data_IF_280272721611
#
_entry.id   IF_280272721611
#
_cell.length_a   1.000
_cell.length_b   1.000
_cell.length_c   1.000
_cell.angle_alpha   90.00
_cell.angle_beta   90.00
_cell.angle_gamma   90.00
#
_symmetry.space_group_name_H-M   'P 1'
#
loop_
_entity.id
_entity.type
_entity.pdbx_description
1 polymer ?
#
# COMPACT_ATOMS: atom_id res chain seq x y z
N UNK A 1 13.91 65.99 3.37
CA UNK A 1 12.80 65.28 3.71
C UNK A 1 11.96 65.12 2.83
N UNK A 2 10.99 63.99 2.45
CA UNK A 2 10.23 64.00 1.61
C UNK A 2 9.17 64.45 1.73
N UNK A 3 8.14 65.07 1.05
CA UNK A 3 7.17 65.95 1.35
C UNK A 3 6.45 64.25 2.12
N UNK A 4 4.85 64.49 2.49
CA UNK A 4 4.35 64.10 2.95
C UNK A 4 3.53 63.10 1.93
N UNK A 5 3.36 62.10 2.19
CA UNK A 5 2.59 60.68 1.10
C UNK A 5 3.33 60.43 0.23
N UNK A 6 4.81 61.05 -0.22
CA UNK A 6 5.56 60.19 -1.25
C UNK A 6 6.38 58.91 -0.84
N UNK A 7 5.87 58.14 -2.19
CA UNK A 7 6.29 57.10 -1.66
C UNK A 7 7.98 56.88 -2.07
N UNK A 8 8.76 56.43 -0.94
CA UNK A 8 10.29 55.95 -1.52
C UNK A 8 10.42 55.11 -1.50
N UNK A 9 10.64 54.63 -2.33
CA UNK A 9 11.60 53.49 -2.83
C UNK A 9 12.91 52.72 -2.75
N UNK A 10 12.84 52.10 -1.61
CA UNK A 10 14.89 51.97 -1.35
C UNK A 10 14.82 50.42 -2.44
N UNK A 11 15.83 49.81 -3.25
CA UNK A 11 15.99 48.96 -3.41
C UNK A 11 17.29 48.56 -2.65
N UNK A 12 17.14 46.91 -2.07
CA UNK A 12 17.96 46.28 -1.27
C UNK A 12 17.95 45.00 -1.48
N UNK A 13 19.21 44.44 -2.34
CA UNK A 13 19.91 43.80 -2.69
C UNK A 13 20.27 42.44 -1.45
N UNK A 14 19.15 41.68 -1.28
CA UNK A 14 19.40 41.04 -0.34
C UNK A 14 20.09 39.26 -0.67
N UNK A 15 20.94 39.54 0.03
CA UNK A 15 21.73 37.97 0.34
C UNK A 15 21.30 37.11 1.42
N UNK A 16 20.52 36.02 0.86
CA UNK A 16 20.73 35.34 1.82
C UNK A 16 21.71 34.10 2.39
N UNK A 17 21.90 34.08 3.39
CA UNK A 17 23.06 33.09 4.28
C UNK A 17 22.21 32.15 4.87
N UNK A 18 22.98 30.60 4.42
CA UNK A 18 22.31 29.69 5.89
C UNK A 18 23.87 28.64 6.31
N UNK A 19 23.56 28.52 7.89
CA UNK A 19 24.85 27.92 8.50
C UNK A 19 24.19 26.21 8.10
N UNK A 20 25.06 25.61 7.81
CA UNK A 20 25.30 24.46 8.31
C UNK A 20 26.06 24.12 9.66
N UNK A 21 24.69 22.87 9.86
CA UNK A 21 24.98 22.38 11.84
C UNK A 21 25.12 20.86 11.40
N UNK A 22 25.59 20.40 12.80
CA UNK A 22 25.84 18.75 12.85
C UNK A 22 26.78 17.98 11.75
N UNK A 23 25.95 17.14 11.62
CA UNK A 23 27.03 15.84 11.28
C UNK A 23 26.89 16.62 9.56
N UNK A 24 25.86 17.54 8.88
CA UNK A 24 26.75 17.68 7.59
C UNK A 24 27.93 18.81 7.82
N UNK A 25 27.78 19.91 8.87
CA UNK A 25 29.11 20.11 8.92
C UNK A 25 30.46 19.68 8.81
N UNK A 26 30.13 18.22 9.10
CA UNK A 26 31.52 17.10 9.14
C UNK A 26 31.11 16.32 7.31
N UNK A 27 32.03 16.72 6.62
CA UNK A 27 32.63 15.98 6.05
C UNK A 27 33.46 14.05 5.88
N UNK A 28 32.03 13.37 5.49
CA UNK A 28 32.59 11.99 5.69
C UNK A 28 34.08 11.87 4.28
N UNK A 29 34.98 11.15 4.71
CA UNK A 29 36.32 11.34 4.01
C UNK A 29 36.30 10.90 2.77
N UNK A 30 36.52 11.51 1.51
CA UNK A 30 35.73 11.23 0.23
C UNK A 30 36.89 10.39 -0.12
N UNK A 31 36.68 9.15 -1.20
CA UNK A 31 38.02 8.49 -1.59
C UNK A 31 38.03 9.05 -2.77
N UNK A 32 38.97 10.37 -2.56
CA UNK A 32 39.92 11.14 -3.53
C UNK A 32 40.69 10.60 -2.45
N UNK A 33 41.96 10.18 -3.88
CA UNK A 33 43.38 9.72 -3.74
C UNK A 33 43.79 10.56 -2.77
N UNK A 34 44.11 11.03 -1.53
CA UNK A 34 44.58 11.85 -0.30
C UNK A 34 45.55 10.54 0.30
N UNK A 35 46.86 10.28 -0.22
CA UNK A 35 48.05 9.58 0.25
C UNK A 35 47.78 8.86 1.65
N UNK A 36 47.64 7.55 2.18
CA UNK A 36 47.53 6.49 3.27
C UNK A 36 48.53 6.95 4.08
N UNK A 37 48.97 7.35 4.04
CA UNK A 37 50.56 8.10 5.18
C UNK A 37 49.97 9.46 5.32
N UNK A 38 49.14 10.51 5.17
CA UNK A 38 48.63 11.17 5.87
C UNK A 38 47.83 11.41 6.75
N UNK A 39 46.90 10.02 5.72
CA UNK A 39 45.77 9.47 7.03
C UNK A 39 46.31 8.79 8.39
N UNK A 40 47.21 7.96 8.48
CA UNK A 40 47.81 8.07 9.63
C UNK A 40 48.65 8.81 10.67
N UNK A 41 49.37 9.72 9.90
CA UNK A 41 50.10 10.89 10.60
C UNK A 41 48.81 11.95 11.10
N UNK A 42 47.49 11.89 11.15
CA UNK A 42 46.24 12.46 11.07
C UNK A 42 45.38 11.79 11.61
N UNK A 43 45.63 11.80 13.50
CA UNK A 43 44.86 11.01 14.26
C UNK A 43 43.45 11.11 13.81
N UNK A 44 42.77 9.66 13.86
CA UNK A 44 41.11 9.60 12.89
C UNK A 44 39.93 10.43 14.07
N UNK A 45 39.77 11.73 14.27
CA UNK A 45 39.24 12.42 14.92
C UNK A 45 39.06 14.40 14.53
N UNK A 46 39.29 14.68 13.84
CA UNK A 46 39.33 15.63 13.09
C UNK A 46 38.14 15.87 11.86
N UNK A 47 37.15 16.24 12.45
CA UNK A 47 36.10 16.69 11.15
C UNK A 47 36.61 17.66 10.56
N UNK A 48 36.68 17.55 8.77
CA UNK A 48 37.11 18.22 7.77
C UNK A 48 35.72 19.39 7.44
N UNK A 49 36.28 20.59 7.67
CA UNK A 49 35.25 21.76 7.24
C UNK A 49 34.99 21.46 5.89
N UNK A 50 33.49 21.61 5.51
CA UNK A 50 33.72 21.46 3.79
C UNK A 50 34.08 22.71 2.95
N UNK A 51 34.62 22.53 1.91
CA UNK A 51 35.56 23.36 0.85
C UNK A 51 34.65 24.22 -0.16
N UNK A 52 35.16 24.99 -0.89
CA UNK A 52 34.16 25.68 -1.43
C UNK A 52 34.32 24.93 -3.03
N UNK A 53 32.74 24.47 -3.42
CA UNK A 53 32.43 23.48 -4.46
C UNK A 53 31.71 22.26 -3.82
N UNK A 54 31.67 21.90 -2.57
CA UNK A 54 30.97 20.71 -1.78
C UNK A 54 29.70 20.90 -2.03
N UNK A 55 29.35 19.86 -2.75
CA UNK A 55 27.94 19.66 -2.78
C UNK A 55 27.19 19.35 -1.00
N UNK A 56 25.92 20.20 -0.68
CA UNK A 56 25.35 20.05 1.07
C UNK A 56 23.78 19.73 0.82
N UNK A 57 23.78 18.41 1.42
CA UNK A 57 22.31 18.25 0.80
C UNK A 57 21.43 17.97 2.60
N UNK A 58 20.62 18.62 2.35
CA UNK A 58 19.93 18.48 4.10
C UNK A 58 18.60 19.73 4.21
N UNK A 59 18.36 19.56 5.21
CA UNK A 59 16.87 20.54 5.67
C UNK A 59 17.20 21.24 5.69
N UNK A 60 16.73 22.73 5.21
CA UNK A 60 16.86 24.07 5.13
C UNK A 60 15.41 25.01 6.03
N UNK A 61 16.00 25.07 7.14
CA UNK A 61 15.12 25.70 8.27
C UNK A 61 15.47 27.06 8.44
N UNK A 62 14.66 27.97 8.19
CA UNK A 62 14.32 29.26 7.88
C UNK A 62 13.65 30.05 9.26
N UNK A 63 14.38 30.58 10.87
CA UNK A 63 13.38 30.97 11.59
C UNK A 63 13.83 32.80 11.55
N UNK A 64 12.90 33.79 11.77
CA UNK A 64 13.03 35.13 11.92
C UNK A 64 14.64 35.75 11.23
N UNK A 65 14.48 35.32 10.11
CA UNK A 65 15.53 35.67 9.33
C UNK A 65 17.03 34.59 9.28
N UNK A 66 17.10 33.83 10.23
CA UNK A 66 17.94 33.11 10.64
C UNK A 66 17.95 31.50 9.82
N UNK A 67 18.60 31.54 8.83
CA UNK A 67 18.86 30.15 8.02
C UNK A 67 19.61 28.97 8.36
N UNK A 68 19.07 28.09 8.77
CA UNK A 68 20.24 27.23 9.05
C UNK A 68 20.10 25.59 8.12
N UNK A 69 20.28 25.06 7.52
CA UNK A 69 20.86 23.39 6.89
C UNK A 69 21.27 22.53 8.10
N UNK A 70 21.07 21.75 8.58
CA UNK A 70 20.79 20.59 9.15
C UNK A 70 20.30 19.24 8.49
N UNK A 71 21.18 18.26 8.99
CA UNK A 71 20.15 16.77 8.80
C UNK A 71 19.36 16.42 9.59
N UNK A 72 18.50 15.91 9.00
CA UNK A 72 16.98 14.97 9.86
C UNK A 72 17.55 14.51 10.76
N UNK A 73 18.54 14.01 11.19
CA UNK A 73 18.88 13.19 12.27
C UNK A 73 19.09 14.19 13.25
N UNK A 74 19.57 15.47 13.53
CA UNK A 74 20.22 16.35 13.94
C UNK A 74 18.83 17.75 13.61
N UNK A 75 17.49 17.52 13.28
CA UNK A 75 16.91 18.46 13.30
C UNK A 75 16.56 19.19 15.16
N UNK A 76 16.32 18.11 15.86
CA UNK A 76 15.63 18.61 16.96
C UNK A 76 16.81 19.05 17.66
N UNK A 77 17.73 18.60 18.03
CA UNK A 77 18.98 19.14 18.68
C UNK A 77 18.92 20.50 18.09
N UNK A 78 19.35 21.11 16.96
CA UNK A 78 19.49 22.50 16.33
C UNK A 78 18.30 23.43 15.92
N UNK A 79 16.77 22.92 16.44
CA UNK A 79 15.38 23.46 16.08
C UNK A 79 14.99 23.13 16.86
N UNK A 80 13.78 23.50 17.35
CA UNK A 80 12.95 23.76 18.22
C UNK A 80 11.57 22.20 17.77
N UNK A 81 11.86 21.68 16.51
CA UNK A 81 11.09 21.12 15.28
C UNK A 81 11.51 19.59 16.06
N UNK A 82 10.67 18.92 15.82
CA UNK A 82 10.18 17.26 16.33
C UNK A 82 10.41 16.56 14.88
N UNK A 83 10.76 15.31 14.61
CA UNK A 83 11.22 14.78 13.78
C UNK A 83 9.60 13.34 14.76
N UNK A 84 8.66 13.21 13.60
CA UNK A 84 7.50 12.08 13.50
C UNK A 84 7.29 11.84 12.87
N UNK A 85 7.36 10.36 12.74
CA UNK A 85 6.78 9.13 11.67
C UNK A 85 5.29 9.40 11.73
N UNK A 86 4.34 9.34 10.85
CA UNK A 86 2.90 9.18 10.77
C UNK A 86 2.89 7.41 10.21
N UNK A 87 1.60 6.44 11.20
CA UNK A 87 1.51 5.34 10.21
C UNK A 87 0.06 5.30 10.11
N UNK A 88 -0.61 4.57 9.63
CA UNK A 88 -1.99 4.62 9.09
C UNK A 88 -2.21 2.57 9.47
N UNK A 89 -3.27 2.43 9.77
CA UNK A 89 -4.19 1.20 9.80
C UNK A 89 -5.16 1.04 9.35
N UNK A 90 -5.38 0.18 8.39
CA UNK A 90 -6.54 0.00 7.63
C UNK A 90 -7.43 -1.26 7.79
N UNK A 91 -8.25 -1.67 8.28
CA UNK A 91 -9.42 -2.97 8.34
C UNK A 91 -9.88 -3.21 7.05
N UNK A 92 -9.70 -4.32 6.11
CA UNK A 92 -10.10 -4.27 4.99
C UNK A 92 -10.90 -5.97 5.15
N UNK A 93 -12.35 -5.69 4.74
CA UNK A 93 -13.07 -7.11 4.80
C UNK A 93 -12.41 -7.97 3.68
N UNK A 94 -12.43 -9.59 4.16
CA UNK A 94 -11.89 -10.33 3.25
C UNK A 94 -12.11 -12.07 3.60
N UNK A 95 -12.87 -12.34 3.09
CA UNK A 95 -13.83 -13.95 3.70
C UNK A 95 -12.73 -14.81 2.55
N UNK A 96 -11.48 -14.64 1.93
CA UNK A 96 -11.24 -15.22 0.93
C UNK A 96 -10.07 -16.08 1.53
N UNK A 97 -9.10 -16.81 1.19
CA UNK A 97 -8.13 -17.83 1.77
C UNK A 97 -7.16 -17.11 1.66
N UNK A 98 -5.96 -17.30 2.00
CA UNK A 98 -4.80 -16.50 2.06
C UNK A 98 -4.08 -16.90 1.04
N UNK A 99 -4.25 -17.92 0.22
CA UNK A 99 -3.07 -18.62 -0.77
C UNK A 99 -3.95 -17.30 -2.53
N UNK A 100 -5.22 -17.11 -2.06
CA UNK A 100 -5.59 -16.70 -3.13
C UNK A 100 -4.66 -14.85 -3.31
N UNK A 101 -4.82 -14.29 -2.05
CA UNK A 101 -4.35 -12.98 -1.47
C UNK A 101 -2.55 -12.92 -1.98
N UNK A 102 -1.77 -14.53 -1.63
CA UNK A 102 -0.54 -14.39 -2.11
C UNK A 102 -0.51 -14.36 -3.23
N UNK A 103 -1.21 -15.24 -4.44
CA UNK A 103 -0.83 -15.02 -5.62
C UNK A 103 -0.99 -13.77 -6.19
N UNK A 104 -2.65 -13.22 -5.57
CA UNK A 104 -2.47 -11.78 -6.31
C UNK A 104 -1.61 -10.52 -5.88
N UNK A 105 -1.01 -10.65 -4.97
CA UNK A 105 0.18 -9.47 -4.17
C UNK A 105 1.57 -10.31 -5.09
N UNK A 106 1.54 -11.70 -4.99
CA UNK A 106 2.86 -12.06 -5.64
C UNK A 106 2.99 -11.51 -7.55
N UNK A 107 1.73 -11.64 -7.78
CA UNK A 107 1.89 -10.91 -9.38
C UNK A 107 1.94 -10.03 -9.70
N UNK A 108 1.14 -8.85 -8.35
CA UNK A 108 1.80 -7.44 -8.71
C UNK A 108 2.95 -6.70 -8.12
N UNK A 109 3.33 -7.18 -7.26
CA UNK A 109 4.59 -6.94 -6.60
C UNK A 109 5.54 -7.83 -6.33
N UNK A 110 6.95 -6.96 -6.49
CA UNK A 110 8.46 -8.15 -6.47
C UNK A 110 9.03 -7.78 -4.61
N UNK A 111 9.60 -8.85 -4.25
CA UNK A 111 10.20 -8.58 -3.39
C UNK A 111 9.31 -8.74 -1.84
N UNK A 112 8.01 -9.64 -2.13
CA UNK A 112 7.12 -9.60 -0.58
C UNK A 112 8.09 -10.60 -0.02
N UNK A 113 8.07 -9.88 1.43
CA UNK A 113 8.38 -10.86 2.65
C UNK A 113 7.26 -11.69 3.31
N UNK A 114 7.53 -12.93 3.29
CA UNK A 114 6.61 -13.67 4.03
C UNK A 114 6.89 -14.16 5.45
N UNK A 115 5.98 -13.92 6.53
CA UNK A 115 6.05 -14.49 7.46
C UNK A 115 5.11 -15.11 8.07
N UNK A 116 4.91 -16.31 8.60
CA UNK A 116 3.95 -17.00 8.55
C UNK A 116 4.53 -17.67 10.41
N UNK A 117 3.18 -16.35 11.16
CA UNK A 117 3.48 -16.96 12.79
C UNK A 117 1.91 -18.25 13.27
N UNK A 118 2.62 -19.00 13.40
CA UNK A 118 1.46 -20.51 13.83
C UNK A 118 0.63 -20.01 15.46
N UNK A 119 1.30 -19.32 16.20
CA UNK A 119 1.08 -18.70 17.28
C UNK A 119 -0.44 -17.85 17.94
N UNK A 120 -0.27 -16.81 17.02
CA UNK A 120 -0.92 -15.81 16.84
C UNK A 120 -2.59 -15.86 16.78
N UNK A 121 -2.77 -16.89 17.12
CA UNK A 121 -4.79 -16.66 16.82
C UNK A 121 -4.91 -16.67 18.83
N UNK A 122 -4.99 -15.86 19.18
CA UNK A 122 -5.67 -15.81 20.23
C UNK A 122 -7.02 -15.39 19.79
N UNK A 123 -8.32 -16.49 19.89
CA UNK A 123 -9.24 -16.68 20.43
C UNK A 123 -9.93 -17.64 21.14
N UNK A 124 -10.52 -16.90 22.50
CA UNK A 124 -10.72 -17.95 23.55
C UNK A 124 -12.04 -18.53 22.67
N UNK A 125 -12.39 -20.36 22.72
CA UNK A 125 -13.46 -20.57 22.81
C UNK A 125 -14.28 -20.75 21.53
N UNK A 126 -13.45 -22.06 20.80
CA UNK A 126 -14.43 -23.09 20.02
C UNK A 126 -13.12 -23.97 18.98
N UNK A 127 -13.33 -25.16 19.88
CA UNK A 127 -12.27 -26.23 19.23
C UNK A 127 -13.26 -26.61 17.61
N UNK A 128 -13.13 -26.11 16.60
CA UNK A 128 -13.70 -26.54 15.64
C UNK A 128 -12.85 -26.16 14.50
N UNK A 129 -12.18 -26.89 13.28
CA UNK A 129 -11.67 -26.86 11.97
C UNK A 129 -10.74 -25.75 11.99
N UNK A 130 -9.33 -26.01 11.65
CA UNK A 130 -8.38 -25.32 11.02
C UNK A 130 -8.15 -24.63 11.35
N UNK A 131 -6.62 -24.58 12.52
CA UNK A 131 -6.05 -22.99 12.93
C UNK A 131 -5.71 -22.61 11.62
N UNK A 132 -5.74 -21.52 10.81
CA UNK A 132 -5.17 -20.55 9.69
C UNK A 132 -4.55 -20.10 10.53
N UNK A 133 -2.88 -20.12 10.97
CA UNK A 133 -1.98 -19.23 11.31
C UNK A 133 -2.20 -17.58 10.66
N UNK A 134 -1.24 -16.87 11.84
CA UNK A 134 -1.22 -15.67 11.29
C UNK A 134 -0.26 -15.25 10.15
N UNK A 135 -0.47 -14.95 8.37
CA UNK A 135 0.26 -14.45 7.74
C UNK A 135 0.35 -12.85 7.79
N UNK A 136 1.88 -12.21 7.62
CA UNK A 136 2.03 -11.06 7.51
C UNK A 136 3.23 -11.06 6.41
N UNK A 137 2.44 -9.86 5.01
CA UNK A 137 2.91 -10.35 4.14
C UNK A 137 4.15 -8.28 4.43
N UNK A 138 5.03 -8.79 3.76
CA UNK A 138 5.78 -7.14 3.92
C UNK A 138 5.96 -6.93 2.97
N UNK A 139 6.03 -5.50 2.34
CA UNK A 139 6.42 -4.93 1.10
C UNK A 139 7.22 -3.47 1.32
N UNK A 140 7.68 -3.54 -0.03
CA UNK A 140 8.52 -2.35 -0.18
C UNK A 140 9.58 -2.00 1.38
N UNK A 141 10.37 -2.35 1.78
CA UNK A 141 11.18 -2.54 2.85
C UNK A 141 10.59 -2.88 4.11
N UNK A 142 9.13 -3.45 4.10
CA UNK A 142 8.72 -3.31 5.71
C UNK A 142 8.16 -2.12 5.57
N UNK A 143 8.04 -1.25 4.74
CA UNK A 143 7.42 0.03 5.35
C UNK A 143 5.14 -0.31 4.99
N UNK A 144 4.79 -1.40 4.16
CA UNK A 144 3.97 -1.57 4.15
C UNK A 144 3.41 -3.16 4.60
N UNK A 145 2.80 -3.56 5.50
CA UNK A 145 2.53 -4.73 5.96
C UNK A 145 1.22 -5.17 5.87
N UNK A 146 0.71 -6.32 5.26
CA UNK A 146 -0.31 -6.97 5.16
C UNK A 146 -0.32 -8.22 6.22
N UNK A 147 -1.72 -8.06 7.10
CA UNK A 147 -1.74 -9.32 8.08
C UNK A 147 -2.86 -9.94 7.66
N UNK A 148 -3.10 -11.29 7.39
CA UNK A 148 -4.31 -12.34 7.17
C UNK A 148 -4.11 -12.96 8.45
N UNK A 149 -5.96 -13.45 8.83
CA UNK A 149 -5.61 -14.40 10.46
C UNK A 149 -5.89 -14.04 11.59
N UNK A 150 -5.34 -12.96 11.64
CA UNK A 150 -5.77 -12.12 12.82
C UNK A 150 -6.85 -11.94 13.14
N UNK A 151 -7.66 -11.42 12.48
CA UNK A 151 -9.34 -11.58 12.77
C UNK A 151 -10.08 -12.02 11.97
N UNK A 152 -11.02 -12.91 12.11
CA UNK A 152 -11.52 -14.29 10.82
C UNK A 152 -12.30 -12.78 9.96
N UNK A 153 -12.21 -13.25 8.75
CA UNK A 153 -13.05 -11.94 7.58
C UNK A 153 -12.71 -10.63 7.57
N UNK A 154 -11.40 -10.45 8.07
CA UNK A 154 -10.72 -9.06 7.80
C UNK A 154 -8.94 -9.22 7.53
N UNK A 155 -8.71 -8.23 6.65
CA UNK A 155 -7.60 -8.45 6.50
C UNK A 155 -7.11 -6.95 6.79
N UNK A 156 -5.61 -6.47 7.38
CA UNK A 156 -5.44 -5.58 8.22
C UNK A 156 -4.19 -4.96 6.99
N UNK A 157 -4.20 -3.80 6.95
CA UNK A 157 -3.03 -3.39 6.25
C UNK A 157 -2.38 -2.14 6.71
N UNK A 158 -1.18 -2.13 7.13
CA UNK A 158 -0.31 -1.12 7.88
C UNK A 158 0.94 -0.68 7.24
N UNK A 159 0.84 0.71 7.46
CA UNK A 159 2.21 1.63 6.71
C UNK A 159 1.97 2.83 6.97
N UNK A 160 3.60 2.89 6.73
CA UNK A 160 4.05 4.62 6.95
C UNK A 160 3.67 5.64 5.94
N UNK A 161 2.84 6.58 6.38
CA UNK A 161 1.98 7.63 5.52
C UNK A 161 3.14 8.57 4.34
N UNK A 162 4.00 7.86 4.00
CA UNK A 162 4.93 8.16 2.62
C UNK A 162 3.94 8.20 1.39
N UNK A 163 4.51 9.36 0.40
CA UNK A 163 4.04 9.60 -0.75
C UNK A 163 4.08 7.43 -1.69
N UNK A 164 5.22 7.10 -1.45
CA UNK A 164 5.36 5.67 -1.61
C UNK A 164 4.54 4.50 -1.12
N UNK A 165 4.64 4.81 0.43
CA UNK A 165 3.60 3.64 1.29
C UNK A 165 2.39 3.97 1.00
N UNK A 166 2.04 5.17 0.76
CA UNK A 166 0.32 5.28 0.61
C UNK A 166 -0.38 5.00 -1.05
N UNK A 167 0.64 4.97 -2.04
CA UNK A 167 0.48 4.67 -3.37
C UNK A 167 -0.05 2.95 -3.13
N UNK A 168 1.44 2.47 -2.45
CA UNK A 168 1.61 0.65 -2.39
C UNK A 168 0.31 0.18 -1.60
N UNK A 169 0.09 0.86 0.00
CA UNK A 169 -1.19 0.59 0.15
C UNK A 169 -2.47 0.86 -0.50
N UNK A 170 -2.86 2.10 -1.15
CA UNK A 170 -3.99 1.99 -1.94
C UNK A 170 -4.53 1.05 -3.08
N UNK A 171 -3.22 0.16 -3.55
CA UNK A 171 -3.04 -0.42 -5.07
C UNK A 171 -3.32 -2.22 -3.62
N UNK A 172 -2.67 -2.22 -2.85
CA UNK A 172 -3.29 -3.41 -1.91
C UNK A 172 -4.34 -3.32 -1.67
N UNK A 173 -5.00 -2.71 -1.06
CA UNK A 173 -6.26 -2.48 -0.74
C UNK A 173 -7.18 -2.80 -1.54
N UNK A 174 -6.57 -2.19 -2.84
CA UNK A 174 -7.93 -1.81 -4.41
C UNK A 174 -7.45 -3.79 -4.90
N UNK A 175 -6.42 -4.32 -4.37
CA UNK A 175 -6.19 -5.75 -4.25
C UNK A 175 -7.12 -6.75 -3.75
N UNK A 176 -6.97 -6.32 -2.37
CA UNK A 176 -7.47 -7.07 -1.58
C UNK A 176 -8.99 -7.20 -1.80
N UNK A 177 -9.77 -6.13 -2.16
CA UNK A 177 -11.12 -5.59 -2.45
C UNK A 177 -11.49 -6.67 -3.85
N UNK A 178 -10.57 -6.66 -4.71
CA UNK A 178 -10.74 -7.26 -5.94
C UNK A 178 -10.88 -8.69 -5.74
N UNK A 179 -9.81 -9.25 -5.23
CA UNK A 179 -10.08 -10.46 -4.43
C UNK A 179 -11.04 -11.05 -3.63
N UNK A 180 -12.22 -10.03 -3.21
CA UNK A 180 -13.03 -10.39 -2.85
C UNK A 180 -13.92 -10.74 -3.53
N UNK A 181 -14.73 -9.19 -4.74
CA UNK A 181 -15.46 -9.49 -5.79
C UNK A 181 -14.92 -9.83 -6.89
N UNK A 182 -14.26 -10.29 -6.98
CA UNK A 182 -13.75 -11.05 -8.20
C UNK A 182 -14.47 -12.34 -8.63
N UNK A 183 -15.25 -12.83 -9.51
CA UNK A 183 -15.68 -14.55 -10.07
C UNK A 183 -15.16 -15.70 -9.89
N UNK A 184 -13.32 -15.16 -10.43
CA UNK A 184 -12.68 -16.20 -10.53
C UNK A 184 -12.12 -16.50 -8.80
N UNK A 185 -12.02 -15.65 -8.15
CA UNK A 185 -11.88 -15.31 -6.89
C UNK A 185 -12.88 -16.46 -5.89
N UNK A 186 -14.10 -15.75 -6.53
CA UNK A 186 -15.51 -16.48 -5.81
C UNK A 186 -15.38 -17.98 -6.16
N UNK A 187 -15.27 -18.45 -7.52
CA UNK A 187 -15.33 -19.88 -7.82
C UNK A 187 -14.19 -20.85 -7.28
N UNK A 188 -12.64 -20.20 -7.00
CA UNK A 188 -11.84 -20.88 -6.21
C UNK A 188 -12.17 -21.22 -4.54
N UNK A 189 -12.59 -20.01 -4.05
CA UNK A 189 -13.47 -19.98 -2.70
C UNK A 189 -14.61 -21.11 -2.26
N UNK A 190 -15.60 -20.80 -3.35
CA UNK A 190 -16.42 -21.52 -3.28
C UNK A 190 -16.55 -22.95 -2.87
N UNK A 191 -17.00 -23.44 -1.85
CA UNK A 191 -17.50 -24.94 -1.27
C UNK A 191 -18.82 -25.04 -1.81
N UNK A 192 -19.14 -26.39 -2.30
CA UNK A 192 -20.36 -26.46 -3.07
C UNK A 192 -21.08 -27.16 -1.79
N UNK A 193 -21.88 -26.60 -1.58
CA UNK A 193 -23.16 -26.39 -0.29
C UNK A 193 -24.01 -27.82 -0.70
N UNK A 194 -23.19 -29.03 0.44
CA UNK A 194 -24.13 -30.20 0.64
C UNK A 194 -25.55 -29.35 0.67
N UNK A 195 -26.47 -29.47 0.08
CA UNK A 195 -27.66 -29.73 0.37
C UNK A 195 -28.75 -30.35 0.14
N UNK A 196 -28.89 -31.37 0.99
CA UNK A 196 -30.00 -32.49 0.86
C UNK A 196 -30.96 -32.23 0.20
N UNK A 197 -31.13 -32.62 -1.00
CA UNK A 197 -32.21 -32.54 -2.21
C UNK A 197 -33.43 -33.17 -0.94
N UNK A 198 -34.51 -31.77 -1.39
CA UNK A 198 -35.82 -32.20 -0.51
C UNK A 198 -36.64 -32.52 -1.93
N UNK A 199 -36.74 -34.17 -1.78
CA UNK A 199 -37.10 -34.52 -3.05
C UNK A 199 -39.33 -33.65 -3.43
N UNK A 200 -39.29 -33.78 -4.04
CA UNK A 200 -39.98 -32.68 -4.57
C UNK A 200 -41.53 -33.06 -4.45
N UNK A 201 -42.60 -32.42 -3.81
CA UNK A 201 -43.68 -32.97 -3.67
C UNK A 201 -44.53 -33.30 -5.24
N UNK A 202 -44.96 -33.68 -5.27
CA UNK A 202 -45.87 -34.73 -6.43
C UNK A 202 -46.95 -33.66 -6.73
N UNK A 203 -46.51 -32.66 -7.79
CA UNK A 203 -47.99 -31.55 -8.40
C UNK A 203 -46.64 -30.49 -8.85
N UNK A 204 -45.83 -29.99 -8.27
CA UNK A 204 -44.94 -29.07 -8.88
C UNK A 204 -44.12 -28.72 -10.29
N UNK A 205 -45.15 -27.72 -11.24
CA UNK A 205 -44.35 -27.66 -12.50
C UNK A 205 -42.95 -27.59 -12.41
N UNK A 206 -42.21 -28.37 -12.32
CA UNK A 206 -40.67 -28.87 -11.85
C UNK A 206 -39.99 -27.63 -13.58
N UNK A 207 -41.23 -27.70 -15.02
CA UNK A 207 -40.69 -26.86 -15.87
C UNK A 207 -40.65 -25.32 -15.47
N UNK A 208 -41.43 -24.68 -14.78
CA UNK A 208 -41.48 -23.54 -14.73
C UNK A 208 -40.71 -23.05 -13.75
N UNK A 209 -40.33 -23.88 -12.94
CA UNK A 209 -39.71 -23.37 -11.35
C UNK A 209 -37.89 -23.09 -12.27
N UNK A 210 -37.62 -24.72 -13.32
CA UNK A 210 -36.45 -24.51 -13.88
C UNK A 210 -35.95 -23.47 -14.65
N UNK A 211 -37.33 -22.57 -15.59
CA UNK A 211 -36.90 -21.61 -16.40
C UNK A 211 -36.76 -20.47 -15.50
N UNK A 212 -37.83 -19.84 -14.80
CA UNK A 212 -37.63 -19.23 -13.48
C UNK A 212 -35.41 -18.86 -13.11
N UNK A 213 -35.38 -20.22 -12.74
CA UNK A 213 -33.97 -20.04 -12.19
C UNK A 213 -33.05 -19.71 -13.15
N UNK A 214 -33.39 -20.37 -14.25
CA UNK A 214 -32.30 -19.93 -15.09
C UNK A 214 -32.15 -18.77 -15.96
N UNK A 215 -33.80 -17.76 -16.01
CA UNK A 215 -33.92 -16.30 -16.16
C UNK A 215 -33.34 -15.49 -14.82
N UNK A 216 -33.46 -15.98 -13.46
CA UNK A 216 -32.13 -15.06 -12.60
C UNK A 216 -31.08 -15.25 -12.90
N UNK A 217 -30.47 -16.34 -12.82
CA UNK A 217 -29.41 -16.82 -13.61
C UNK A 217 -28.45 -15.87 -14.99
N UNK A 218 -29.29 -15.33 -15.62
CA UNK A 218 -29.44 -14.80 -16.88
C UNK A 218 -29.29 -13.73 -16.69
N UNK A 219 -30.08 -13.04 -15.43
CA UNK A 219 -30.12 -11.60 -15.26
C UNK A 219 -28.96 -11.01 -14.43
N UNK A 220 -28.92 -12.00 -13.39
CA UNK A 220 -27.40 -11.48 -12.90
C UNK A 220 -26.39 -11.64 -13.71
N UNK A 221 -25.95 -12.40 -14.39
CA UNK A 221 -24.82 -12.65 -15.68
C UNK A 221 -25.15 -11.17 -16.33
N UNK A 222 -26.18 -10.71 -16.95
CA UNK A 222 -27.07 -9.90 -18.04
C UNK A 222 -26.03 -8.07 -16.88
N UNK A 223 -26.11 -8.38 -15.37
CA UNK A 223 -25.76 -7.35 -14.44
C UNK A 223 -24.40 -7.17 -14.50
N UNK A 224 -23.41 -8.19 -14.66
CA UNK A 224 -22.13 -8.58 -14.60
C UNK A 224 -20.99 -8.24 -16.07
N UNK A 225 -21.53 -8.59 -16.82
CA UNK A 225 -21.36 -8.60 -18.39
C UNK A 225 -22.41 -7.48 -19.13
N UNK A 226 -21.29 -6.84 -20.01
CA UNK A 226 -21.64 -5.87 -21.36
C UNK A 226 -23.17 -7.22 -22.44
N UNK A 227 -22.43 -7.92 -22.88
CA UNK A 227 -23.32 -8.74 -23.48
C UNK A 227 -23.44 -9.94 -23.17
N UNK A 228 -24.71 -10.33 -23.31
CA UNK A 228 -25.06 -11.88 -22.59
C UNK A 228 -25.95 -12.25 -23.37
N UNK A 229 -25.71 -13.32 -24.20
CA UNK A 229 -27.12 -14.17 -24.91
C UNK A 229 -27.34 -15.50 -24.38
N UNK A 230 -28.21 -15.67 -24.54
CA UNK A 230 -28.95 -16.86 -23.54
C UNK A 230 -30.03 -17.54 -24.36
N UNK A 231 -29.99 -18.70 -24.93
CA UNK A 231 -30.72 -20.14 -25.42
C UNK A 231 -31.43 -20.63 -24.40
N UNK A 232 -32.92 -20.92 -24.32
CA UNK A 232 -33.66 -21.59 -23.20
C UNK A 232 -33.96 -22.73 -24.21
N UNK A 233 -34.02 -24.14 -23.74
CA UNK A 233 -34.29 -24.97 -24.75
C UNK A 233 -34.99 -26.61 -23.12
N UNK A 234 -36.00 -26.37 -22.92
CA UNK A 234 -36.84 -26.76 -21.81
C UNK A 234 -36.18 -27.30 -20.49
N UNK A 235 -35.62 -27.61 -20.48
CA UNK A 235 -35.09 -27.69 -18.73
C UNK A 235 -33.39 -27.41 -18.89
N UNK A 236 -32.79 -26.61 -20.17
CA UNK A 236 -31.33 -26.07 -20.04
C UNK A 236 -31.18 -25.34 -20.81
N UNK A 237 -30.49 -24.31 -20.07
CA UNK A 237 -30.05 -22.82 -20.52
C UNK A 237 -28.55 -22.87 -21.35
N UNK A 238 -28.52 -21.98 -21.77
CA UNK A 238 -26.96 -21.57 -22.26
C UNK A 238 -26.45 -20.52 -22.80
N UNK A 239 -25.73 -19.97 -22.23
CA UNK A 239 -25.27 -18.72 -21.79
C UNK A 239 -24.07 -18.51 -22.28
N UNK A 240 -24.01 -17.65 -23.76
CA UNK A 240 -22.72 -17.09 -24.53
C UNK A 240 -22.46 -15.63 -24.25
N UNK A 241 -21.25 -15.34 -23.22
CA UNK A 241 -20.91 -14.51 -22.81
C UNK A 241 -19.57 -13.74 -23.67
N UNK A 242 -19.74 -12.59 -24.06
CA UNK A 242 -18.60 -11.29 -25.32
C UNK A 242 -17.87 -11.05 -24.18
N UNK A 243 -16.81 -11.11 -24.12
CA UNK A 243 -15.90 -10.19 -22.86
C UNK A 243 -15.54 -9.23 -23.72
N UNK A 244 -15.02 -9.44 -24.69
CA UNK A 244 -14.28 -8.03 -25.61
C UNK A 244 -15.07 -7.01 -25.43
N UNK A 245 -14.73 -5.50 -25.50
CA UNK A 245 -15.59 -4.68 -26.69
C UNK A 245 -14.72 -4.74 -27.82
N UNK A 246 -15.87 -4.65 -28.69
CA UNK A 246 -15.67 -4.98 -30.39
C UNK A 246 -14.81 -3.48 -30.85
N UNK A 247 -13.98 -3.29 -29.81
CA UNK A 247 -13.03 -2.17 -30.78
C UNK A 247 -13.31 -2.05 -32.22
N UNK A 248 -14.58 -1.31 -32.78
CA UNK A 248 -14.55 -0.85 -33.91
C UNK A 248 -13.86 0.78 -34.27
N UNK A 249 -13.22 0.72 -35.13
CA UNK A 249 -12.16 2.11 -35.49
C UNK A 249 -12.90 3.11 -35.86
#
# INVERSE_FOLDING_TARGET
MPPNEVDVKLIFTRRRSAKVMGKLAEVPPTDLEDDEEERRRRGSSRAVEPREGDSVRGILVTQQDSSRIVAPEDLSTYTPLRVGSVSSRLHVPFVGKVETLRMFLGEMFRGIEETSDPSGGKDDGDAGAGQEGVVTFAMHGGQVKVVVGQTRGVVTVEWDCSAVGDVVADSVVALIMHAQSSAASVRLTAQACGHRRKRPREGEDLRAKTEEYLRTIHEALRMQYLSVEATYEARKGTFEIRIDADGDG
#
